data_IF_465934889230
#
_entry.id   IF_465934889230
#
_cell.length_a   1.000
_cell.length_b   1.000
_cell.length_c   1.000
_cell.angle_alpha   90.00
_cell.angle_beta   90.00
_cell.angle_gamma   90.00
#
_symmetry.space_group_name_H-M   'P 1'
#
loop_
_entity.id
_entity.type
_entity.pdbx_description
1 polymer ?
#
# COMPACT_ATOMS: atom_id res chain seq x y z
N UNK A 1 -12.23 -5.90 17.01
CA UNK A 1 -10.82 -6.16 17.60
C UNK A 1 -10.33 -5.50 16.43
N UNK A 2 -8.64 -4.99 16.58
CA UNK A 2 -7.89 -4.50 16.08
C UNK A 2 -6.79 -5.58 15.56
N UNK A 3 -6.83 -5.68 14.20
CA UNK A 3 -5.87 -6.53 14.00
C UNK A 3 -5.16 -6.44 12.32
N UNK A 4 -4.12 -6.48 12.26
CA UNK A 4 -3.53 -7.25 13.61
C UNK A 4 -3.37 -6.66 14.77
N UNK A 5 -2.82 -7.39 16.27
CA UNK A 5 -2.76 -6.41 17.40
C UNK A 5 -1.33 -5.43 17.50
N UNK A 6 -1.29 -5.16 18.40
CA UNK A 6 -0.01 -4.37 18.34
C UNK A 6 1.50 -5.13 19.25
N UNK A 7 0.89 -6.47 19.52
CA UNK A 7 1.80 -7.75 20.06
C UNK A 7 2.33 -8.07 19.16
N UNK A 8 1.39 -8.47 17.95
CA UNK A 8 2.00 -8.75 16.46
C UNK A 8 3.02 -8.31 15.79
N UNK A 9 3.06 -7.02 15.81
CA UNK A 9 3.94 -5.91 15.02
C UNK A 9 4.87 -5.50 15.80
N UNK A 10 5.07 -5.43 17.32
CA UNK A 10 6.54 -5.53 17.98
C UNK A 10 7.34 -6.33 18.67
N UNK A 11 8.30 -6.40 18.32
CA UNK A 11 9.47 -7.01 18.92
C UNK A 11 10.36 -6.84 19.79
N UNK A 12 11.58 -6.96 20.49
CA UNK A 12 12.43 -6.73 20.98
C UNK A 12 13.29 -5.42 20.57
N UNK A 13 13.28 -5.81 19.54
CA UNK A 13 14.22 -4.28 18.19
C UNK A 13 13.70 -3.85 17.87
N UNK A 14 11.85 -3.93 17.87
CA UNK A 14 10.83 -3.04 17.04
C UNK A 14 9.79 -2.78 17.89
N UNK A 15 10.21 -1.73 18.95
CA UNK A 15 9.51 -0.71 19.54
C UNK A 15 8.13 0.07 19.22
N UNK A 16 7.08 0.36 19.88
CA UNK A 16 6.06 1.00 19.18
C UNK A 16 6.19 1.91 18.42
N UNK A 17 7.66 2.93 18.52
CA UNK A 17 7.97 3.83 17.61
C UNK A 17 8.18 4.05 16.38
N UNK A 18 8.76 2.98 16.62
CA UNK A 18 9.84 2.42 15.30
C UNK A 18 9.03 1.61 14.30
N UNK A 19 7.79 1.32 14.92
CA UNK A 19 6.94 0.83 14.18
C UNK A 19 5.92 1.60 13.34
N UNK A 20 5.77 2.69 14.20
CA UNK A 20 4.92 4.08 13.70
C UNK A 20 5.49 4.61 11.95
N UNK A 21 7.09 4.73 12.66
CA UNK A 21 7.57 5.21 11.78
C UNK A 21 7.79 4.18 10.41
N UNK A 22 8.22 2.83 10.82
CA UNK A 22 8.21 2.40 9.36
C UNK A 22 6.74 2.19 8.94
N UNK A 23 5.81 2.09 9.34
CA UNK A 23 4.31 1.52 8.84
C UNK A 23 4.18 2.89 7.89
N UNK A 24 4.29 4.25 8.57
CA UNK A 24 4.21 5.33 7.63
C UNK A 24 4.84 5.73 6.67
N UNK A 25 6.24 5.11 6.39
CA UNK A 25 6.94 5.23 5.44
C UNK A 25 6.90 4.21 4.21
N UNK A 26 6.52 3.10 4.97
CA UNK A 26 5.28 2.21 3.54
C UNK A 26 3.82 2.77 3.22
N UNK A 27 2.96 3.24 4.01
CA UNK A 27 2.15 4.04 3.56
C UNK A 27 2.65 4.88 2.41
N UNK A 28 3.32 5.60 2.88
CA UNK A 28 3.96 6.88 1.98
C UNK A 28 4.33 6.34 0.32
N UNK A 29 4.79 4.40 0.34
CA UNK A 29 5.25 3.97 -0.89
C UNK A 29 4.35 3.05 -1.22
N UNK A 30 2.88 2.90 -0.52
CA UNK A 30 1.61 2.39 -0.85
C UNK A 30 1.58 3.90 -2.10
N UNK A 31 0.76 4.58 -0.98
CA UNK A 31 0.05 5.92 -1.89
C UNK A 31 1.23 6.11 -3.02
N UNK A 32 2.00 6.36 -2.95
CA UNK A 32 3.18 6.73 -4.39
C UNK A 32 2.50 5.91 -5.50
N UNK A 33 2.91 4.02 -5.33
CA UNK A 33 2.96 3.51 -6.67
C UNK A 33 1.34 3.58 -6.84
N UNK A 34 0.64 3.48 -6.27
CA UNK A 34 -1.12 3.74 -6.42
C UNK A 34 -0.80 5.27 -7.35
N UNK A 35 -0.19 6.10 -7.05
CA UNK A 35 -0.40 7.29 -7.78
C UNK A 35 0.21 7.10 -9.79
N UNK A 36 1.62 6.60 -9.14
CA UNK A 36 2.18 6.03 -10.85
C UNK A 36 1.48 5.49 -11.51
N UNK A 37 0.55 4.08 -11.02
CA UNK A 37 0.03 3.21 -11.91
C UNK A 37 -0.97 3.98 -12.25
N UNK A 38 -1.47 4.83 -11.66
CA UNK A 38 -2.73 6.06 -11.90
C UNK A 38 -2.51 6.99 -13.43
N UNK A 39 -1.57 7.35 -12.89
CA UNK A 39 -0.91 8.82 -14.14
C UNK A 39 -0.44 7.12 -15.22
N UNK A 40 0.06 6.08 -15.63
CA UNK A 40 0.68 5.34 -16.46
C UNK A 40 -0.97 4.80 -17.09
N UNK A 41 -1.93 4.31 -16.05
CA UNK A 41 -3.29 4.33 -17.10
C UNK A 41 -3.90 5.09 -18.01
N UNK A 42 -3.60 6.67 -17.03
CA UNK A 42 -4.13 7.68 -17.69
C UNK A 42 -3.66 7.59 -19.08
N UNK A 43 -1.77 7.87 -18.79
CA UNK A 43 -1.30 8.04 -20.22
C UNK A 43 -1.32 6.96 -21.02
N UNK A 44 -2.10 5.58 -20.58
CA UNK A 44 -2.16 4.68 -21.99
C UNK A 44 -3.79 4.75 -22.23
N UNK A 45 -4.56 4.93 -21.60
CA UNK A 45 -5.99 5.94 -21.97
C UNK A 45 -5.84 7.29 -23.06
N UNK A 46 -5.27 7.92 -23.03
CA UNK A 46 -4.88 9.37 -23.89
C UNK A 46 -4.17 8.19 -25.46
N UNK A 47 -3.62 7.70 -25.16
CA UNK A 47 -2.77 6.86 -26.18
C UNK A 47 -3.94 6.10 -26.73
N UNK A 48 -4.98 5.42 -26.09
CA UNK A 48 -5.50 4.35 -26.23
C UNK A 48 -7.05 5.23 -26.88
N UNK A 49 -7.02 6.88 -26.47
CA UNK A 49 -8.75 7.13 -27.00
C UNK A 49 -8.89 6.89 -28.79
N UNK A 50 -8.30 6.43 -29.60
CA UNK A 50 -8.27 6.48 -30.67
C UNK A 50 -8.76 4.74 -30.91
N UNK A 51 -8.50 4.15 -29.95
CA UNK A 51 -8.84 2.30 -29.97
C UNK A 51 -10.28 2.50 -29.47
N UNK A 52 -11.49 2.21 -29.96
CA UNK A 52 -12.88 1.60 -29.82
C UNK A 52 -13.46 0.69 -28.64
N UNK A 53 -12.05 0.17 -28.19
CA UNK A 53 -12.29 -1.26 -27.00
C UNK A 53 -11.25 -1.44 -26.13
N UNK A 54 -11.82 -0.41 -24.50
CA UNK A 54 -11.25 -0.71 -23.87
C UNK A 54 -12.01 -0.36 -22.15
N UNK A 55 -12.60 -1.07 -21.73
CA UNK A 55 -13.69 -1.33 -20.57
C UNK A 55 -12.82 -2.06 -19.89
N UNK A 56 -11.80 -1.50 -19.15
CA UNK A 56 -10.97 -1.69 -18.04
C UNK A 56 -12.00 -1.24 -16.62
N UNK A 57 -12.05 -2.64 -16.35
CA UNK A 57 -12.74 -2.52 -15.15
C UNK A 57 -11.38 -3.00 -13.78
N UNK A 58 -11.31 -1.65 -13.25
CA UNK A 58 -10.61 -1.65 -12.12
C UNK A 58 -11.73 -2.25 -11.15
N UNK A 59 -11.89 -2.88 -10.18
CA UNK A 59 -12.61 -3.24 -9.34
C UNK A 59 -12.44 -2.30 -8.55
N UNK A 60 -13.51 -1.39 -7.79
CA UNK A 60 -13.43 -0.28 -6.83
C UNK A 60 -13.24 -0.93 -5.23
N UNK A 61 -13.27 -2.11 -5.20
CA UNK A 61 -12.80 -2.70 -3.75
C UNK A 61 -11.11 -2.54 -3.34
N UNK A 62 -10.64 -2.49 -4.28
CA UNK A 62 -8.91 -2.49 -4.04
C UNK A 62 -8.68 -1.05 -3.89
N UNK A 63 -9.72 0.03 -4.13
CA UNK A 63 -8.93 1.29 -3.91
C UNK A 63 -9.68 1.52 -2.71
N UNK A 64 -10.36 1.51 -1.94
CA UNK A 64 -10.99 1.99 -0.87
C UNK A 64 -10.29 1.66 0.21
N UNK A 65 -9.31 0.28 0.67
CA UNK A 65 -8.22 0.68 1.93
C UNK A 65 -7.59 1.58 2.11
N UNK A 66 -7.60 2.40 3.28
CA UNK A 66 -6.24 3.20 3.23
C UNK A 66 -5.21 2.66 3.61
N UNK A 67 -4.44 3.62 3.00
CA UNK A 67 -2.87 2.96 2.98
C UNK A 67 -2.20 2.38 4.26
N UNK A 68 -2.53 3.14 4.93
CA UNK A 68 -2.01 2.43 6.56
C UNK A 68 -2.46 1.29 6.98
N UNK A 69 -3.73 0.94 6.59
CA UNK A 69 -4.07 -0.08 6.67
C UNK A 69 -3.32 -1.32 5.95
N UNK A 70 -3.17 -0.94 4.82
CA UNK A 70 -1.87 -1.87 3.65
C UNK A 70 -1.31 -1.87 4.23
N UNK A 71 -0.52 -0.78 4.82
CA UNK A 71 0.98 -0.89 5.66
C UNK A 71 1.10 -2.13 6.72
N UNK A 72 0.39 -1.85 7.64
CA UNK A 72 0.00 -2.71 8.77
C UNK A 72 0.13 -4.29 8.19
N UNK A 73 -0.79 -4.40 7.14
CA UNK A 73 -1.30 -6.16 7.01
C UNK A 73 0.06 -6.19 5.96
N UNK A 74 0.48 -5.66 5.34
CA UNK A 74 1.90 -5.94 4.53
C UNK A 74 3.10 -6.13 5.61
N UNK A 75 3.22 -5.54 6.91
CA UNK A 75 4.57 -5.32 7.65
C UNK A 75 3.98 -6.89 8.21
N UNK A 76 2.89 -7.08 8.89
CA UNK A 76 2.44 -8.42 9.80
C UNK A 76 2.70 -9.80 8.60
N UNK A 77 1.93 -9.46 7.21
CA UNK A 77 2.78 -10.35 6.37
C UNK A 77 4.07 -10.94 6.05
N UNK A 78 4.79 -10.36 6.20
CA UNK A 78 6.13 -10.37 5.86
C UNK A 78 6.50 -9.66 4.34
N UNK A 79 5.48 -8.91 3.82
CA UNK A 79 6.23 -8.41 2.34
C UNK A 79 6.88 -6.98 2.69
N UNK A 80 6.91 -6.74 3.75
CA UNK A 80 7.58 -5.76 3.97
C UNK A 80 8.19 -6.14 5.04
N UNK A 81 9.64 -5.64 5.36
CA UNK A 81 10.38 -5.89 7.05
C UNK A 81 10.93 -4.57 7.53
N UNK A 82 10.65 -4.95 8.89
CA UNK A 82 11.34 -3.07 9.40
C UNK A 82 13.12 -3.47 9.51
N UNK A 83 14.31 -3.07 9.03
CA UNK A 83 15.20 -3.60 9.66
C UNK A 83 15.82 -2.56 10.43
N UNK A 84 16.53 -3.21 11.81
CA UNK A 84 16.99 -2.31 12.82
C UNK A 84 18.74 -3.07 12.51
N UNK A 85 19.61 -2.41 12.36
CA UNK A 85 20.66 -2.67 12.92
C UNK A 85 21.20 -2.43 14.84
#
# INVERSE_FOLDING_TARGET
>A
MLYPSLQDLTTEKVNRYKLVIATAKCARHVTQKANEQKEAADQKKELDRFSKDSKNEMTADAANDKAVSVAIKRIYNGDYKIITE
#
